data_IF_402542830279
#
_entry.id   IF_402542830279
#
_cell.length_a   1.000
_cell.length_b   1.000
_cell.length_c   1.000
_cell.angle_alpha   90.00
_cell.angle_beta   90.00
_cell.angle_gamma   90.00
#
_symmetry.space_group_name_H-M   'P 1'
#
loop_
_entity.id
_entity.type
_entity.pdbx_description
1 polymer ?
#
# COMPACT_ATOMS: atom_id res chain seq x y z
N UNK A 1 30.49 -17.22 19.41
CA UNK A 1 31.84 -17.73 19.37
C UNK A 1 32.52 -18.02 18.50
N UNK A 2 32.96 -16.95 18.19
CA UNK A 2 33.91 -17.04 16.60
C UNK A 2 34.78 -18.10 16.25
N UNK A 3 34.45 -18.94 15.55
CA UNK A 3 35.48 -19.91 15.24
C UNK A 3 36.39 -19.08 14.30
N UNK A 4 37.42 -19.35 14.63
CA UNK A 4 39.04 -19.00 13.98
C UNK A 4 39.12 -20.15 12.55
N UNK A 5 39.60 -19.35 12.14
CA UNK A 5 39.95 -20.11 10.55
C UNK A 5 41.65 -20.70 10.89
N UNK A 6 41.38 -22.31 11.38
CA UNK A 6 43.04 -22.29 10.81
C UNK A 6 43.40 -23.03 9.59
N UNK A 7 44.45 -22.77 9.21
CA UNK A 7 45.26 -22.86 7.67
C UNK A 7 46.25 -24.08 8.38
N UNK A 8 46.56 -25.46 7.41
CA UNK A 8 47.13 -26.13 7.45
C UNK A 8 48.02 -26.49 6.12
N UNK A 9 49.19 -26.53 6.11
CA UNK A 9 50.12 -27.27 4.97
C UNK A 9 49.78 -27.81 4.42
N UNK A 10 49.48 -28.15 3.20
CA UNK A 10 48.86 -29.01 1.81
C UNK A 10 47.40 -29.12 2.21
N UNK A 11 46.64 -28.61 2.57
CA UNK A 11 45.12 -27.79 2.31
C UNK A 11 44.67 -27.21 1.69
N UNK A 12 43.47 -27.34 1.00
CA UNK A 12 42.94 -26.43 0.49
C UNK A 12 41.42 -25.50 0.76
N UNK A 13 41.80 -23.95 0.65
CA UNK A 13 41.16 -23.12 0.54
C UNK A 13 40.46 -22.51 -0.32
N UNK A 14 39.35 -21.77 -0.29
CA UNK A 14 38.54 -20.78 -1.10
C UNK A 14 38.90 -18.76 -0.66
N UNK A 15 39.07 -18.49 -1.82
CA UNK A 15 39.09 -16.94 -1.03
C UNK A 15 38.08 -16.22 -2.53
N UNK A 16 38.45 -14.57 -2.61
CA UNK A 16 37.51 -14.23 -3.74
C UNK A 16 38.08 -14.40 -5.07
N UNK A 17 39.64 -14.68 -4.89
CA UNK A 17 40.51 -14.76 -5.88
C UNK A 17 40.22 -16.61 -6.69
N UNK A 18 40.15 -17.20 -5.54
CA UNK A 18 39.36 -18.56 -6.12
C UNK A 18 39.68 -19.57 -5.12
N UNK A 19 40.37 -21.19 -5.45
CA UNK A 19 40.79 -22.04 -4.62
C UNK A 19 42.83 -21.81 -4.42
N UNK A 20 42.78 -21.82 -3.27
CA UNK A 20 44.68 -21.87 -3.17
C UNK A 20 44.81 -22.91 -2.29
N UNK A 21 46.27 -23.84 -2.60
CA UNK A 21 46.47 -24.95 -1.74
C UNK A 21 47.66 -23.76 -0.89
N UNK A 22 48.14 -24.45 1.10
CA UNK A 22 48.60 -23.72 1.69
C UNK A 22 50.13 -25.06 1.60
N UNK A 23 50.94 -24.00 1.18
CA UNK A 23 52.68 -24.85 0.83
C UNK A 23 53.39 -24.73 2.10
N UNK A 24 53.40 -23.91 2.55
CA UNK A 24 54.51 -23.22 3.68
C UNK A 24 53.67 -22.28 4.69
N UNK A 25 54.02 -22.64 6.44
CA UNK A 25 53.24 -22.10 6.89
C UNK A 25 54.81 -21.52 7.75
N UNK A 26 55.05 -19.93 8.07
CA UNK A 26 55.70 -19.14 8.64
C UNK A 26 54.86 -18.38 9.94
N UNK A 27 55.72 -18.08 11.12
CA UNK A 27 55.06 -17.46 12.02
C UNK A 27 53.71 -16.71 11.83
N UNK A 28 53.59 -15.78 10.98
CA UNK A 28 52.73 -15.19 11.06
C UNK A 28 52.43 -14.70 9.35
N UNK A 29 52.80 -15.51 8.46
CA UNK A 29 52.57 -15.42 7.51
C UNK A 29 52.50 -16.78 6.33
N UNK A 30 51.76 -17.11 5.44
CA UNK A 30 51.79 -18.57 4.90
C UNK A 30 52.43 -18.62 3.11
N UNK A 31 52.76 -19.01 2.60
CA UNK A 31 52.97 -19.35 1.47
C UNK A 31 51.81 -20.03 0.35
N UNK A 32 51.54 -19.44 -0.37
CA UNK A 32 49.95 -20.15 -0.93
C UNK A 32 50.33 -20.43 -2.47
N UNK A 33 49.51 -21.60 -2.94
CA UNK A 33 49.57 -21.59 -4.26
C UNK A 33 48.16 -21.64 -4.99
N UNK A 34 47.78 -20.94 -5.83
CA UNK A 34 46.64 -20.86 -7.04
C UNK A 34 46.58 -22.45 -8.09
N UNK A 35 45.73 -22.45 -8.64
CA UNK A 35 45.24 -23.86 -9.36
C UNK A 35 46.20 -23.41 -11.15
N UNK A 36 46.11 -22.01 -11.14
CA UNK A 36 47.14 -21.35 -12.30
C UNK A 36 49.11 -21.56 -12.20
N UNK A 37 48.73 -21.57 -10.82
CA UNK A 37 50.36 -22.17 -10.67
C UNK A 37 51.64 -21.00 -10.00
N UNK A 38 50.57 -19.70 -10.11
CA UNK A 38 51.09 -18.74 -9.22
C UNK A 38 51.09 -19.32 -7.65
N UNK A 39 52.74 -18.59 -7.07
CA UNK A 39 52.84 -18.77 -5.69
C UNK A 39 53.07 -17.15 -5.11
N UNK A 40 52.16 -17.08 -4.10
CA UNK A 40 52.58 -15.90 -3.40
C UNK A 40 52.77 -16.11 -1.68
N UNK A 41 53.37 -14.73 -1.12
CA UNK A 41 53.34 -15.06 0.57
C UNK A 41 51.84 -13.87 1.29
N UNK A 42 51.61 -14.78 1.66
CA UNK A 42 49.71 -13.80 2.30
C UNK A 42 50.40 -13.70 3.86
N UNK A 43 49.97 -12.70 4.17
CA UNK A 43 49.65 -12.84 6.31
C UNK A 43 48.53 -13.72 6.88
N UNK A 44 48.72 -14.57 7.82
CA UNK A 44 47.67 -15.71 8.28
C UNK A 44 46.89 -15.12 8.36
N UNK A 45 46.42 -13.91 8.90
CA UNK A 45 45.46 -13.12 9.59
C UNK A 45 45.03 -12.40 8.83
N UNK A 46 45.10 -11.86 6.94
CA UNK A 46 44.43 -11.43 6.19
C UNK A 46 43.46 -12.18 5.51
N UNK A 47 44.24 -13.65 5.40
CA UNK A 47 43.25 -14.49 4.53
C UNK A 47 42.33 -15.49 5.68
N UNK A 48 42.53 -15.24 7.16
CA UNK A 48 41.70 -15.60 8.07
C UNK A 48 40.41 -14.15 7.89
N UNK A 49 41.04 -12.96 7.58
CA UNK A 49 39.92 -12.07 7.43
C UNK A 49 38.72 -12.23 6.47
N UNK A 50 39.80 -12.52 5.32
CA UNK A 50 38.76 -12.59 4.35
C UNK A 50 37.89 -13.76 4.10
N UNK A 51 38.12 -15.21 4.54
CA UNK A 51 37.49 -16.18 4.62
C UNK A 51 36.42 -15.86 5.69
N UNK A 52 36.79 -15.24 6.72
CA UNK A 52 35.17 -15.11 7.66
C UNK A 52 34.41 -13.66 7.05
N UNK A 53 35.06 -12.76 6.16
CA UNK A 53 34.21 -11.74 5.60
C UNK A 53 33.52 -12.51 4.32
N UNK A 54 33.73 -13.28 3.94
CA UNK A 54 33.25 -14.30 2.87
C UNK A 54 31.78 -15.15 3.24
N UNK A 55 32.21 -15.76 4.72
CA UNK A 55 31.05 -16.96 5.11
C UNK A 55 29.88 -15.63 5.82
N UNK A 56 30.26 -14.76 6.47
CA UNK A 56 29.46 -14.08 7.07
C UNK A 56 28.53 -13.19 5.54
N UNK A 57 29.15 -13.03 4.57
CA UNK A 57 28.35 -12.34 3.23
C UNK A 57 27.53 -13.66 2.61
N UNK A 58 27.89 -14.81 2.54
CA UNK A 58 27.61 -15.87 2.21
C UNK A 58 26.03 -16.37 3.32
N UNK A 59 26.30 -16.23 5.09
CA UNK A 59 25.53 -16.09 5.91
C UNK A 59 24.43 -15.14 5.91
N UNK A 60 24.73 -14.64 5.20
CA UNK A 60 23.33 -12.80 5.32
C UNK A 60 23.39 -13.23 3.82
N UNK A 61 23.28 -13.46 2.50
CA UNK A 61 23.08 -13.93 1.27
C UNK A 61 22.07 -15.08 1.89
N UNK A 62 22.32 -16.34 2.35
CA UNK A 62 21.57 -17.73 2.65
C UNK A 62 20.60 -16.99 3.40
N UNK A 63 20.94 -16.38 4.52
CA UNK A 63 19.51 -15.98 5.63
C UNK A 63 18.38 -14.69 4.62
N UNK A 64 19.07 -14.03 3.84
CA UNK A 64 18.03 -13.62 2.81
C UNK A 64 17.20 -14.21 1.30
N UNK A 65 17.94 -15.11 1.14
CA UNK A 65 17.35 -16.51 0.19
C UNK A 65 16.38 -17.04 0.78
N UNK A 66 17.29 -17.50 2.32
CA UNK A 66 15.80 -18.46 2.94
C UNK A 66 14.44 -17.09 3.50
N UNK A 67 14.90 -15.71 3.87
CA UNK A 67 14.02 -14.96 4.28
C UNK A 67 13.19 -14.75 2.78
N UNK A 68 13.12 -14.87 1.32
CA UNK A 68 12.57 -14.79 0.34
C UNK A 68 12.02 -16.20 0.38
N UNK A 69 12.82 -17.32 0.61
CA UNK A 69 12.48 -18.68 0.07
C UNK A 69 11.13 -19.01 1.28
N UNK A 70 11.01 -18.16 3.09
CA UNK A 70 9.62 -18.27 3.63
C UNK A 70 9.06 -17.85 3.32
N UNK A 71 9.08 -16.20 2.47
CA UNK A 71 8.16 -15.24 2.04
C UNK A 71 7.36 -15.88 1.00
N UNK A 72 8.31 -16.66 0.34
CA UNK A 72 7.45 -17.89 -1.10
C UNK A 72 7.09 -19.04 -0.79
N UNK A 73 7.55 -19.85 0.43
CA UNK A 73 6.58 -21.01 0.75
C UNK A 73 5.56 -20.66 2.11
N UNK A 74 5.66 -19.60 2.29
CA UNK A 74 4.29 -19.10 3.32
C UNK A 74 3.25 -18.46 2.06
N UNK A 75 3.94 -18.54 0.79
CA UNK A 75 2.65 -18.19 -0.09
C UNK A 75 1.99 -19.37 -1.07
N UNK A 76 2.19 -20.47 -0.26
CA UNK A 76 1.60 -21.92 -0.72
C UNK A 76 0.32 -21.59 -0.58
N UNK A 77 -0.86 -21.01 -1.68
CA UNK A 77 -2.21 -21.12 -1.39
C UNK A 77 -3.13 -22.59 -0.66
N UNK A 78 -2.81 -22.42 0.57
CA UNK A 78 -3.73 -23.31 1.56
C UNK A 78 -5.04 -22.32 1.08
N UNK A 79 -6.09 -22.77 -0.07
CA UNK A 79 -7.17 -22.17 -0.65
C UNK A 79 -7.44 -21.38 0.71
N UNK A 80 -7.69 -20.22 0.74
CA UNK A 80 -7.76 -19.12 1.52
C UNK A 80 -9.40 -19.16 1.75
N UNK A 81 -9.85 -19.67 3.29
CA UNK A 81 -11.04 -20.18 2.92
C UNK A 81 -12.04 -18.80 2.36
N UNK A 82 -12.85 -19.00 1.37
CA UNK A 82 -13.57 -17.79 0.78
C UNK A 82 -13.92 -17.00 1.99
N UNK A 83 -14.08 -15.70 1.26
CA UNK A 83 -14.78 -14.73 2.34
C UNK A 83 -16.03 -15.00 2.44
N UNK A 84 -16.49 -15.15 3.71
CA UNK A 84 -18.06 -15.74 3.92
C UNK A 84 -18.73 -13.88 4.59
N UNK A 85 -17.81 -13.10 4.76
CA UNK A 85 -18.42 -11.85 5.54
C UNK A 85 -17.41 -11.28 6.47
N UNK A 86 -17.90 -10.18 6.94
CA UNK A 86 -17.22 -9.79 8.35
C UNK A 86 -18.28 -9.84 9.69
N UNK A 87 -17.03 -10.41 10.49
CA UNK A 87 -18.24 -10.49 11.82
C UNK A 87 -17.97 -9.65 12.78
N UNK A 88 -18.77 -9.87 14.01
CA UNK A 88 -18.42 -8.95 14.91
C UNK A 88 -17.34 -8.47 15.65
N UNK A 89 -16.34 -9.08 15.91
CA UNK A 89 -14.93 -9.33 15.85
C UNK A 89 -13.90 -8.30 15.27
N UNK A 90 -14.48 -8.19 14.18
CA UNK A 90 -13.76 -7.59 13.21
C UNK A 90 -13.65 -6.12 13.14
N UNK A 91 -14.64 -5.29 14.02
CA UNK A 91 -15.07 -4.05 14.03
C UNK A 91 -14.48 -3.38 15.31
N UNK A 92 -13.50 -3.05 15.15
CA UNK A 92 -12.18 -3.07 16.05
C UNK A 92 -11.24 -1.88 15.57
N UNK A 93 -10.45 -0.55 16.60
CA UNK A 93 -9.53 -0.01 15.95
C UNK A 93 -8.54 -0.99 15.69
N UNK A 94 -8.57 -1.93 15.80
CA UNK A 94 -6.91 -2.74 15.92
C UNK A 94 -6.92 -3.26 14.68
N UNK A 95 -6.08 -4.26 14.53
CA UNK A 95 -5.61 -4.91 13.50
C UNK A 95 -5.46 -6.62 13.95
N UNK A 96 -5.48 -6.97 15.48
CA UNK A 96 -5.50 -8.19 16.15
C UNK A 96 -6.45 -8.61 15.45
N UNK A 97 -5.76 -10.01 14.90
CA UNK A 97 -7.39 -11.14 14.55
C UNK A 97 -8.12 -10.98 13.62
N UNK A 98 -7.91 -9.79 12.91
CA UNK A 98 -8.05 -9.28 11.46
C UNK A 98 -7.74 -10.34 10.29
N UNK A 99 -8.58 -11.08 9.51
CA UNK A 99 -8.30 -11.74 8.11
C UNK A 99 -8.87 -11.30 7.39
N UNK A 100 -10.07 -10.52 7.19
CA UNK A 100 -10.70 -10.38 5.90
C UNK A 100 -9.92 -9.13 4.88
N UNK A 101 -8.99 -8.92 5.37
CA UNK A 101 -8.31 -7.45 4.71
C UNK A 101 -7.32 -8.23 3.56
N UNK A 102 -6.89 -9.87 4.03
CA UNK A 102 -5.88 -10.31 3.09
C UNK A 102 -6.85 -10.70 1.56
N UNK A 103 -6.04 -10.81 0.70
CA UNK A 103 -5.97 -11.50 -0.53
C UNK A 103 -6.62 -12.47 -0.60
N UNK A 104 -6.64 -13.12 0.13
CA UNK A 104 -7.82 -14.80 -0.16
C UNK A 104 -9.46 -14.71 0.84
N UNK A 105 -9.59 -12.87 0.95
CA UNK A 105 -10.34 -12.64 1.73
C UNK A 105 -11.59 -11.14 1.08
N UNK A 106 -11.96 -10.49 1.84
CA UNK A 106 -12.43 -9.57 1.01
C UNK A 106 -11.72 -8.69 -0.40
N UNK A 107 -10.62 -8.42 0.49
CA UNK A 107 -8.93 -7.71 -0.46
C UNK A 107 -9.27 -8.29 -1.98
N UNK A 108 -9.21 -9.80 -1.61
CA UNK A 108 -9.18 -10.43 -3.44
C UNK A 108 -10.08 -10.62 -3.98
N UNK A 109 -11.42 -10.71 -2.95
CA UNK A 109 -12.87 -11.28 -3.73
C UNK A 109 -13.57 -10.05 -4.66
N UNK A 110 -12.97 -8.80 -4.31
CA UNK A 110 -13.36 -7.64 -4.93
C UNK A 110 -12.80 -7.07 -5.49
N UNK A 111 -11.09 -7.52 -6.04
CA UNK A 111 -9.81 -7.45 -7.08
C UNK A 111 -10.62 -8.16 -8.25
N UNK A 112 -11.42 -9.48 -7.61
CA UNK A 112 -11.78 -10.30 -8.46
C UNK A 112 -12.70 -10.34 -9.38
N UNK A 113 -13.45 -9.44 -8.53
CA UNK A 113 -15.08 -8.97 -9.44
C UNK A 113 -14.92 -7.92 -10.42
N UNK A 114 -14.07 -6.86 -9.93
CA UNK A 114 -13.98 -5.78 -10.60
C UNK A 114 -12.57 -6.05 -11.81
N UNK A 115 -12.43 -7.30 -12.56
CA UNK A 115 -11.75 -7.75 -13.14
C UNK A 115 -12.48 -7.29 -14.38
N UNK A 116 -11.50 -7.11 -15.71
CA UNK A 116 -11.86 -7.04 -16.90
C UNK A 116 -12.42 -5.28 -17.78
N UNK A 117 -12.23 -4.56 -16.14
CA UNK A 117 -12.39 -2.90 -16.66
C UNK A 117 -10.99 -2.77 -17.38
N UNK A 118 -11.13 -1.10 -17.56
CA UNK A 118 -10.30 -0.16 -18.20
C UNK A 118 -8.75 -0.49 -17.37
N UNK A 119 -9.36 -0.51 -15.97
CA UNK A 119 -8.03 -0.80 -14.80
C UNK A 119 -7.57 -2.30 -14.52
N UNK A 120 -6.38 -2.40 -13.48
CA UNK A 120 -5.95 -3.78 -13.01
C UNK A 120 -5.58 -3.54 -11.52
N UNK A 121 -7.26 -3.84 -10.97
CA UNK A 121 -7.26 -3.73 -9.68
C UNK A 121 -6.38 -4.52 -8.79
N UNK A 122 -5.68 -4.51 -7.59
CA UNK A 122 -5.14 -5.27 -6.81
C UNK A 122 -5.92 -4.78 -5.04
N UNK A 123 -5.56 -5.63 -4.07
CA UNK A 123 -5.71 -5.24 -2.83
C UNK A 123 -4.28 -5.13 -2.33
N UNK A 124 -4.07 -4.20 -0.69
CA UNK A 124 -3.48 -4.44 -0.11
C UNK A 124 -3.95 -3.34 1.17
N UNK A 125 -3.54 -4.67 2.17
CA UNK A 125 -4.03 -4.28 3.58
C UNK A 125 -3.20 -3.32 4.21
N UNK A 126 -3.61 -2.50 4.70
CA UNK A 126 -2.96 -0.95 5.13
C UNK A 126 -2.49 -1.45 6.70
N UNK A 127 -1.29 -1.19 6.92
CA UNK A 127 -0.23 -1.52 7.87
C UNK A 127 -0.96 -0.80 9.34
N UNK A 128 -1.29 -1.66 10.67
CA UNK A 128 -1.74 -1.44 11.69
C UNK A 128 -3.25 -0.69 11.68
N UNK A 129 -3.79 -0.52 10.77
CA UNK A 129 -5.48 -0.31 10.22
C UNK A 129 -6.40 -1.40 9.90
N UNK A 130 -7.49 -0.86 10.32
CA UNK A 130 -8.71 -1.12 10.05
C UNK A 130 -9.21 -1.35 8.51
N UNK A 131 -7.81 -1.44 7.10
CA UNK A 131 -8.19 -0.71 6.46
C UNK A 131 -7.69 -1.47 5.22
N UNK A 132 -8.31 -1.85 4.33
CA UNK A 132 -7.87 -2.27 2.47
C UNK A 132 -7.84 -1.53 2.07
N UNK A 133 -6.84 -1.56 0.98
CA UNK A 133 -6.96 -0.21 -0.38
C UNK A 133 -6.81 -0.66 -1.74
N UNK A 134 -7.37 -0.77 -2.33
CA UNK A 134 -7.08 -1.10 -4.14
C UNK A 134 -7.19 -0.33 -4.96
N UNK A 135 -6.04 -0.49 -5.49
CA UNK A 135 -5.34 0.51 -6.67
C UNK A 135 -5.37 -0.46 -7.92
N UNK A 136 -4.88 0.33 -9.21
CA UNK A 136 -4.45 0.35 -9.85
C UNK A 136 -3.23 -0.37 -10.04
N UNK A 137 -2.87 -2.05 -10.96
CA UNK A 137 -1.36 -2.18 -10.54
C UNK A 137 0.07 -1.19 -10.94
N UNK A 138 -0.80 -0.93 -12.35
CA UNK A 138 0.90 0.16 -13.23
C UNK A 138 0.89 1.12 -11.94
N UNK A 139 -0.05 1.50 -10.94
CA UNK A 139 0.56 2.98 -10.07
C UNK A 139 1.06 2.32 -8.51
N UNK A 140 0.77 1.31 -8.52
CA UNK A 140 1.26 0.51 -7.30
C UNK A 140 3.07 0.97 -6.87
N UNK A 141 3.43 0.85 -8.01
CA UNK A 141 5.16 1.43 -8.37
C UNK A 141 5.72 2.51 -8.17
N UNK A 142 4.93 3.63 -8.34
CA UNK A 142 5.15 5.16 -8.89
C UNK A 142 5.68 5.73 -7.01
N UNK A 143 6.48 6.76 -7.59
CA UNK A 143 7.23 7.17 -6.17
C UNK A 143 5.87 8.03 -5.31
N UNK A 144 5.15 8.58 -5.69
CA UNK A 144 3.87 9.11 -5.42
C UNK A 144 2.65 8.48 -4.98
N UNK A 145 3.11 6.89 -4.32
CA UNK A 145 2.12 6.05 -4.49
C UNK A 145 1.22 6.92 -2.88
N UNK A 146 1.83 7.65 -1.64
CA UNK A 146 0.93 8.31 -0.76
C UNK A 146 0.24 8.95 -0.95
N UNK A 147 0.34 9.53 -2.43
CA UNK A 147 -0.87 10.86 -2.67
C UNK A 147 -1.74 10.40 -3.65
N UNK A 148 -1.80 9.18 -4.26
CA UNK A 148 -2.22 8.84 -5.09
C UNK A 148 -3.80 8.21 -4.65
N UNK A 149 -5.23 8.29 -5.36
CA UNK A 149 -6.29 8.29 -5.15
C UNK A 149 -6.33 6.75 -5.46
N UNK A 150 -7.24 6.26 -4.47
CA UNK A 150 -8.00 4.93 -4.58
C UNK A 150 -8.71 4.50 -4.10
N UNK A 151 -9.13 3.15 -4.35
CA UNK A 151 -10.62 2.88 -3.20
C UNK A 151 -10.33 2.11 -1.70
N UNK A 152 -10.98 2.28 -1.33
CA UNK A 152 -10.87 1.75 0.23
C UNK A 152 -11.99 0.99 1.32
N UNK A 153 -11.75 0.00 1.83
CA UNK A 153 -12.90 -0.09 2.81
C UNK A 153 -12.03 -0.28 4.70
N UNK A 154 -12.74 0.48 5.13
CA UNK A 154 -12.37 0.18 6.76
C UNK A 154 -13.49 -0.28 7.70
N UNK A 155 -13.36 -1.14 8.28
CA UNK A 155 -13.68 -1.34 9.54
C UNK A 155 -13.63 -0.10 10.78
N UNK A 156 -14.38 -0.01 11.12
CA UNK A 156 -14.43 1.09 12.51
C UNK A 156 -15.68 0.15 13.30
N UNK A 157 -15.30 0.69 14.82
CA UNK A 157 -15.86 0.04 16.39
C UNK A 157 -17.57 -0.24 15.83
N UNK A 158 -18.37 0.97 14.79
CA UNK A 158 -19.88 1.10 14.85
C UNK A 158 -20.34 0.89 13.50
N UNK A 159 -19.25 1.12 12.79
CA UNK A 159 -19.46 1.09 10.91
C UNK A 159 -18.28 0.34 10.22
N UNK A 160 -18.83 -0.07 8.97
CA UNK A 160 -18.20 -0.03 7.56
C UNK A 160 -18.01 0.98 7.01
N UNK A 161 -16.96 1.62 6.48
CA UNK A 161 -16.97 2.64 5.94
C UNK A 161 -16.03 2.42 4.71
N UNK A 162 -16.68 2.83 3.14
CA UNK A 162 -16.03 2.19 2.17
C UNK A 162 -15.99 3.56 0.61
N UNK A 163 -15.66 3.48 0.13
CA UNK A 163 -15.48 4.07 -1.28
C UNK A 163 -13.87 4.78 -1.73
N UNK A 164 -13.99 5.85 -2.12
CA UNK A 164 -12.87 6.37 -3.04
C UNK A 164 -11.89 7.60 -1.73
N UNK A 165 -11.14 7.23 -2.13
CA UNK A 165 -10.02 8.08 -1.00
C UNK A 165 -8.89 8.96 -1.77
N UNK A 166 -8.35 10.27 -1.54
CA UNK A 166 -7.56 10.86 -2.26
C UNK A 166 -6.78 11.90 -1.11
N UNK A 167 -5.74 11.20 -0.35
CA UNK A 167 -4.91 11.99 0.56
C UNK A 167 -4.16 13.16 -0.61
N UNK A 168 -4.25 14.61 0.11
CA UNK A 168 -3.02 15.54 -0.69
C UNK A 168 -2.02 16.21 0.57
N UNK A 169 -1.27 16.07 -0.50
CA UNK A 169 -0.07 17.19 0.71
C UNK A 169 -0.26 19.05 0.73
N UNK A 170 0.44 19.24 1.58
CA UNK A 170 0.47 20.96 1.87
C UNK A 170 1.74 21.37 0.70
N UNK A 171 2.65 20.23 0.52
CA UNK A 171 3.22 20.70 -0.37
C UNK A 171 3.17 21.35 -1.76
N UNK A 172 3.27 22.43 -2.32
CA UNK A 172 2.81 22.59 -3.82
C UNK A 172 3.62 22.22 -4.76
N UNK A 173 4.61 22.51 -4.39
CA UNK A 173 5.22 21.06 -5.85
C UNK A 173 4.40 19.76 -5.75
N UNK A 174 4.22 19.32 -4.68
CA UNK A 174 3.90 17.80 -5.08
C UNK A 174 1.90 17.84 -5.34
N UNK A 175 1.56 18.87 -4.91
CA UNK A 175 -0.20 19.11 -5.16
C UNK A 175 0.04 19.15 -6.55
N UNK A 176 0.64 20.34 -7.20
CA UNK A 176 0.29 20.75 -8.28
C UNK A 176 -0.16 19.91 -9.60
N UNK A 177 0.63 18.76 -9.12
CA UNK A 177 0.94 17.98 -10.31
C UNK A 177 0.17 16.20 -9.96
N UNK A 178 -0.44 16.15 -9.15
CA UNK A 178 -0.71 15.08 -8.70
C UNK A 178 -2.15 15.01 -8.63
N UNK A 179 -3.02 13.84 -8.18
CA UNK A 179 -4.27 13.31 -8.71
C UNK A 179 -5.27 14.56 -7.75
N UNK A 180 -4.90 15.43 -6.69
CA UNK A 180 -5.71 16.12 -6.14
C UNK A 180 -5.97 17.60 -7.51
N UNK A 181 -4.94 18.04 -8.15
CA UNK A 181 -4.99 19.29 -8.96
C UNK A 181 -6.08 18.47 -9.87
N UNK A 182 -5.79 17.01 -10.49
CA UNK A 182 -6.36 16.67 -11.56
C UNK A 182 -7.98 16.16 -10.91
N UNK A 183 -8.52 16.61 -9.44
CA UNK A 183 -9.90 16.17 -9.06
C UNK A 183 -10.61 17.69 -9.04
N UNK A 184 -9.35 18.59 -9.00
CA UNK A 184 -9.67 20.13 -8.95
C UNK A 184 -10.28 20.59 -10.35
N UNK A 185 -9.52 20.08 -11.27
CA UNK A 185 -9.51 20.46 -12.50
C UNK A 185 -10.54 19.56 -13.19
N UNK A 186 -11.14 18.65 -12.82
CA UNK A 186 -12.24 17.83 -12.96
C UNK A 186 -13.65 18.26 -12.42
N UNK A 187 -13.52 18.26 -11.21
CA UNK A 187 -14.45 19.44 -10.54
C UNK A 187 -15.57 20.82 -10.72
N UNK A 188 -14.41 21.18 -11.32
CA UNK A 188 -14.17 22.88 -12.40
C UNK A 188 -15.41 22.61 -12.88
N UNK A 189 -15.92 21.30 -13.83
CA UNK A 189 -16.77 21.62 -14.74
C UNK A 189 -18.18 21.47 -14.16
N UNK A 190 -18.95 21.93 -14.57
CA UNK A 190 -20.43 21.80 -13.92
C UNK A 190 -21.14 20.56 -14.01
N UNK A 191 -20.72 20.07 -14.94
CA UNK A 191 -21.69 18.79 -15.73
C UNK A 191 -21.00 17.76 -14.61
N UNK A 192 -19.40 17.69 -14.10
CA UNK A 192 -18.91 16.48 -13.42
C UNK A 192 -19.36 16.68 -11.88
N UNK A 193 -19.18 18.06 -11.48
CA UNK A 193 -20.26 17.93 -10.53
C UNK A 193 -21.20 18.19 -9.78
N UNK A 194 -22.41 18.19 -10.66
CA UNK A 194 -23.51 17.77 -10.94
C UNK A 194 -23.57 16.13 -10.75
N UNK A 195 -23.10 15.54 -12.00
CA UNK A 195 -22.70 14.07 -11.63
C UNK A 195 -22.20 13.70 -10.61
N UNK A 196 -21.84 14.32 -9.79
CA UNK A 196 -20.83 13.62 -8.37
C UNK A 196 -22.10 13.89 -7.29
N UNK A 197 -22.20 14.82 -7.32
CA UNK A 197 -23.97 15.20 -6.74
C UNK A 197 -25.28 14.52 -6.61
N UNK A 198 -25.66 14.19 -7.57
CA UNK A 198 -26.60 12.92 -8.10
C UNK A 198 -26.08 11.69 -7.89
N UNK A 199 -24.63 11.52 -7.81
CA UNK A 199 -24.48 9.98 -6.97
C UNK A 199 -24.33 9.61 -5.99
N UNK A 200 -23.85 10.95 -5.03
CA UNK A 200 -23.78 11.16 -3.63
C UNK A 200 -25.18 10.92 -3.35
N UNK A 201 -26.38 11.65 -3.97
CA UNK A 201 -27.74 11.58 -3.23
C UNK A 201 -27.66 10.31 -3.62
N UNK A 202 -27.58 9.91 -4.61
CA UNK A 202 -27.96 8.45 -4.91
C UNK A 202 -27.88 7.56 -3.94
N UNK A 203 -26.58 6.99 -3.85
CA UNK A 203 -25.91 6.17 -3.26
C UNK A 203 -25.52 6.71 -1.78
N UNK A 204 -26.27 7.40 -1.11
CA UNK A 204 -25.96 8.50 0.30
C UNK A 204 -24.70 8.36 0.08
N UNK A 205 -23.52 8.84 -0.25
CA UNK A 205 -22.19 9.06 -0.01
C UNK A 205 -22.15 10.32 1.06
N UNK A 206 -20.82 10.61 1.72
CA UNK A 206 -20.66 11.70 2.53
C UNK A 206 -19.32 11.81 1.68
N UNK A 207 -18.94 13.10 2.29
CA UNK A 207 -17.74 13.48 1.67
C UNK A 207 -17.37 14.25 3.27
N UNK A 208 -15.78 13.88 3.05
CA UNK A 208 -14.98 14.52 4.72
C UNK A 208 -13.61 14.64 4.51
N UNK A 209 -12.54 14.81 5.54
CA UNK A 209 -11.52 15.45 5.91
C UNK A 209 -10.97 14.02 6.84
N UNK A 210 -10.11 13.16 6.69
CA UNK A 210 -9.73 12.21 8.15
C UNK A 210 -8.69 13.11 8.96
N UNK A 211 -8.27 14.04 8.28
CA UNK A 211 -7.25 15.08 9.06
C UNK A 211 -7.99 15.63 10.07
N UNK A 212 -9.02 16.30 9.68
CA UNK A 212 -9.65 17.21 10.77
C UNK A 212 -9.41 18.65 10.55
N UNK A 213 -8.42 19.14 9.48
CA UNK A 213 -7.45 19.96 9.81
C UNK A 213 -8.04 20.85 8.45
N UNK A 214 -8.38 20.31 7.31
CA UNK A 214 -9.24 21.32 6.13
C UNK A 214 -10.18 21.45 6.80
N UNK A 215 -11.14 20.53 7.27
CA UNK A 215 -12.73 20.77 7.47
C UNK A 215 -12.70 19.56 8.00
N UNK A 216 -14.22 19.85 9.53
CA UNK A 216 -14.50 18.94 10.35
C UNK A 216 -16.05 18.51 9.65
N UNK A 217 -16.40 17.58 10.22
CA UNK A 217 -17.91 17.51 9.99
C UNK A 217 -18.18 16.39 8.55
N UNK A 218 -19.21 16.33 7.77
CA UNK A 218 -19.35 15.73 6.35
C UNK A 218 -19.73 16.86 5.31
N UNK A 219 -19.89 16.44 4.20
CA UNK A 219 -20.79 17.37 3.46
C UNK A 219 -21.45 16.19 2.56
N UNK A 220 -22.91 16.56 2.23
CA UNK A 220 -24.03 15.69 1.58
C UNK A 220 -24.38 16.43 0.75
N UNK A 221 -24.93 15.93 -0.14
CA UNK A 221 -26.00 15.75 -1.62
C UNK A 221 -27.08 15.74 -1.13
N UNK A 222 -28.22 16.79 -0.77
CA UNK A 222 -29.30 17.03 -0.53
C UNK A 222 -30.11 18.27 -1.30
N UNK A 223 -31.26 17.67 -1.86
CA UNK A 223 -32.16 17.92 -3.21
C UNK A 223 -31.61 18.89 -3.93
N UNK A 224 -30.46 18.40 -4.41
CA UNK A 224 -29.49 19.16 -5.69
C UNK A 224 -28.66 20.45 -5.22
N UNK A 225 -28.27 20.04 -3.93
CA UNK A 225 -27.73 21.14 -3.23
C UNK A 225 -26.54 20.13 -2.33
N UNK A 226 -25.13 21.02 -2.25
CA UNK A 226 -24.07 20.65 -1.26
C UNK A 226 -24.47 21.38 0.22
N UNK A 227 -25.03 20.24 1.51
CA UNK A 227 -24.58 21.04 2.64
C UNK A 227 -23.80 20.66 3.62
N UNK A 228 -22.94 21.25 4.60
CA UNK A 228 -22.01 21.32 5.50
C UNK A 228 -22.28 20.66 6.66
N UNK A 229 -22.27 19.93 6.85
CA UNK A 229 -22.47 19.32 8.39
C UNK A 229 -21.74 19.63 9.42
N UNK A 230 -21.49 20.49 10.29
CA UNK A 230 -20.53 20.43 11.54
C UNK A 230 -21.15 19.98 12.76
N UNK A 231 -20.88 19.01 13.41
CA UNK A 231 -21.48 18.04 14.45
C UNK A 231 -22.99 17.84 14.71
N UNK A 232 -23.67 18.66 15.48
CA UNK A 232 -24.77 18.20 16.12
C UNK A 232 -25.84 19.76 15.34
N UNK A 233 -25.10 20.95 14.82
CA UNK A 233 -25.59 22.20 14.22
C UNK A 233 -26.29 22.19 12.99
N UNK A 234 -27.16 23.12 12.08
CA UNK A 234 -27.65 23.56 11.23
C UNK A 234 -26.73 22.86 9.84
N UNK A 235 -27.10 22.49 9.23
CA UNK A 235 -26.75 22.73 8.11
C UNK A 235 -26.36 23.62 7.10
N UNK A 236 -25.44 23.78 6.77
CA UNK A 236 -24.85 25.20 6.25
C UNK A 236 -24.52 24.99 4.45
N UNK A 237 -25.83 25.60 3.71
CA UNK A 237 -25.74 25.19 2.08
C UNK A 237 -23.66 25.50 1.68
N UNK A 238 -23.65 25.13 0.94
CA UNK A 238 -22.33 25.52 -0.06
C UNK A 238 -22.61 25.40 -1.38
N UNK A 239 -22.13 26.71 -2.28
CA UNK A 239 -22.50 26.96 -2.91
C UNK A 239 -21.28 26.01 -4.65
N UNK A 240 -20.18 25.24 -4.33
CA UNK A 240 -20.17 23.88 -4.78
C UNK A 240 -18.84 23.60 -3.90
N UNK A 241 -18.95 22.02 -4.42
CA UNK A 241 -17.79 21.18 -3.50
C UNK A 241 -16.61 21.51 -3.97
N UNK A 242 -16.59 21.94 -5.54
CA UNK A 242 -14.77 22.43 -6.06
C UNK A 242 -14.46 23.64 -4.90
N UNK A 243 -15.38 24.45 -5.22
CA UNK A 243 -15.09 26.09 -4.73
C UNK A 243 -14.29 25.43 -3.22
N UNK A 244 -15.30 24.98 -2.47
CA UNK A 244 -15.09 24.66 -1.02
C UNK A 244 -13.75 23.77 -0.71
N UNK A 245 -13.87 22.41 -1.25
CA UNK A 245 -12.39 22.24 -1.72
C UNK A 245 -11.22 22.56 -1.87
N UNK A 246 -11.16 23.63 -2.54
CA UNK A 246 -10.14 24.03 -2.83
C UNK A 246 -10.10 25.60 -1.86
N UNK A 247 -10.72 26.10 -1.27
CA UNK A 247 -10.98 26.92 0.15
C UNK A 247 -10.07 26.03 1.38
N UNK A 248 -10.64 25.13 1.63
CA UNK A 248 -10.62 24.44 2.17
C UNK A 248 -9.14 23.82 2.70
N UNK A 249 -8.76 23.59 1.01
CA UNK A 249 -7.23 22.96 0.90
C UNK A 249 -5.98 24.37 1.02
N UNK A 250 -6.26 25.50 0.76
CA UNK A 250 -5.30 26.23 0.32
C UNK A 250 -4.11 26.39 1.55
N UNK A 251 -4.60 26.60 3.20
CA UNK A 251 -2.83 25.85 3.84
C UNK A 251 -3.08 25.04 4.81
N UNK A 252 -3.84 23.85 4.57
CA UNK A 252 -4.05 22.85 5.38
C UNK A 252 -4.01 21.24 4.28
N UNK A 253 -3.16 20.60 5.00
CA UNK A 253 -3.37 19.32 4.32
C UNK A 253 -5.02 18.62 4.30
N UNK A 254 -5.35 17.89 3.16
CA UNK A 254 -6.66 17.21 3.34
C UNK A 254 -6.38 15.95 2.82
N UNK A 255 -7.42 14.97 3.53
CA UNK A 255 -7.71 13.39 3.48
C UNK A 255 -8.79 12.98 3.10
N UNK A 256 -9.18 13.30 1.54
CA UNK A 256 -10.33 13.35 1.06
C UNK A 256 -10.91 11.74 1.37
N UNK A 257 -12.25 11.68 1.59
CA UNK A 257 -12.86 10.62 1.23
C UNK A 257 -14.23 10.76 0.80
N UNK A 258 -15.01 10.34 -0.04
CA UNK A 258 -15.87 10.11 -0.58
C UNK A 258 -16.35 8.45 -0.09
N UNK A 259 -17.32 8.90 0.94
CA UNK A 259 -17.81 7.13 1.16
C UNK A 259 -19.20 7.03 1.55
N UNK A 260 -19.32 5.72 1.35
CA UNK A 260 -20.46 4.91 1.67
C UNK A 260 -20.47 4.45 3.27
N UNK A 261 -21.20 5.04 4.65
CA UNK A 261 -21.53 4.66 5.98
C UNK A 261 -22.71 3.40 5.76
N UNK A 262 -21.81 2.38 6.72
CA UNK A 262 -22.62 1.28 7.12
C UNK A 262 -22.57 0.79 8.25
N UNK A 263 -23.37 0.53 9.15
CA UNK A 263 -24.10 0.14 10.86
C UNK A 263 -23.54 -0.71 10.64
N UNK A 264 -22.53 -1.62 12.00
CA UNK A 264 -22.01 -2.62 11.76
C UNK A 264 -22.81 -3.62 11.89
N UNK A 265 -24.02 -3.77 12.20
CA UNK A 265 -25.36 -4.43 12.32
C UNK A 265 -25.46 -5.24 11.30
N UNK A 266 -25.89 -3.73 9.98
CA UNK A 266 -26.27 -3.78 8.48
C UNK A 266 -24.97 -4.43 7.65
N UNK A 267 -23.73 -4.15 8.69
CA UNK A 267 -22.24 -4.46 7.45
C UNK A 267 -22.44 -6.38 7.63
N UNK A 268 -22.89 -6.56 8.88
CA UNK A 268 -22.77 -8.09 8.83
C UNK A 268 -23.58 -8.98 8.41
N UNK A 269 -24.93 -8.36 8.35
CA UNK A 269 -26.20 -8.88 8.11
C UNK A 269 -25.96 -8.94 6.37
N UNK A 270 -24.89 -8.61 5.57
CA UNK A 270 -24.55 -8.74 4.27
C UNK A 270 -23.71 -9.38 3.89
N UNK A 271 -23.05 -10.56 5.09
CA UNK A 271 -22.37 -11.64 4.40
C UNK A 271 -21.56 -11.38 3.76
N UNK A 272 -21.48 -12.22 2.74
CA UNK A 272 -20.43 -12.33 1.59
C UNK A 272 -21.31 -11.38 0.50
N UNK A 273 -22.06 -10.78 0.46
CA UNK A 273 -22.90 -10.40 -0.25
C UNK A 273 -22.26 -9.03 -0.50
N UNK A 274 -21.86 -8.28 0.92
CA UNK A 274 -20.91 -6.86 0.76
C UNK A 274 -20.06 -6.74 -0.22
N UNK A 275 -19.49 -7.46 -0.57
CA UNK A 275 -18.22 -7.53 -1.95
C UNK A 275 -18.82 -7.28 -2.98
N UNK A 276 -20.18 -7.39 -3.01
CA UNK A 276 -20.83 -7.13 -4.70
C UNK A 276 -21.46 -5.62 -4.06
N UNK A 277 -22.08 -5.45 -3.01
CA UNK A 277 -21.94 -3.39 -2.68
C UNK A 277 -20.99 -2.85 -2.90
N UNK A 278 -19.52 -3.52 -2.66
CA UNK A 278 -18.37 -2.88 -2.70
C UNK A 278 -18.33 -2.82 -3.96
N UNK A 279 -18.48 -3.74 -4.99
CA UNK A 279 -18.12 -3.54 -6.38
C UNK A 279 -18.95 -2.22 -7.01
N UNK A 280 -19.97 -2.31 -7.11
CA UNK A 280 -21.11 -1.37 -7.93
C UNK A 280 -20.87 -0.13 -7.28
N UNK A 281 -20.55 0.00 -5.88
CA UNK A 281 -20.18 1.39 -5.53
C UNK A 281 -18.77 2.03 -6.32
N UNK A 282 -17.94 1.17 -6.50
CA UNK A 282 -16.75 1.31 -7.06
C UNK A 282 -16.83 1.44 -8.53
N UNK A 283 -17.82 0.55 -9.13
CA UNK A 283 -17.70 0.51 -10.62
C UNK A 283 -18.40 2.21 -10.87
N UNK A 284 -19.56 2.33 -9.60
CA UNK A 284 -20.16 3.84 -10.01
C UNK A 284 -19.05 4.98 -10.28
N UNK A 285 -18.01 4.77 -9.08
CA UNK A 285 -17.04 5.54 -9.22
C UNK A 285 -16.01 5.46 -9.70
N UNK A 286 -15.89 4.87 -11.17
CA UNK A 286 -14.61 4.79 -11.78
C UNK A 286 -14.78 5.61 -12.68
N UNK A 287 -15.42 6.94 -13.52
CA UNK A 287 -15.33 7.89 -14.26
C UNK A 287 -14.82 8.69 -13.00
N UNK A 288 -15.05 9.33 -12.04
CA UNK A 288 -14.24 9.76 -11.16
C UNK A 288 -12.60 9.45 -10.62
N UNK A 289 -12.59 7.64 -10.51
CA UNK A 289 -11.53 7.39 -10.34
C UNK A 289 -10.63 7.64 -11.76
N UNK A 290 -10.61 7.56 -12.45
CA UNK A 290 -10.69 7.75 -14.14
C UNK A 290 -9.77 8.82 -14.34
N UNK A 291 -10.52 10.40 -13.77
CA UNK A 291 -10.35 11.31 -13.94
C UNK A 291 -9.16 12.18 -13.21
N UNK A 292 -8.87 11.09 -11.97
CA UNK A 292 -8.05 11.65 -11.26
C UNK A 292 -6.95 10.63 -11.46
N UNK A 293 -6.87 9.58 -11.57
CA UNK A 293 -5.83 8.98 -11.76
C UNK A 293 -5.15 8.56 -13.43
N UNK A 294 -4.75 10.05 -14.05
CA UNK A 294 -4.27 10.26 -14.64
C UNK A 294 -2.74 9.48 -15.26
N UNK A 295 -2.46 8.48 -16.01
CA UNK A 295 -1.28 7.86 -16.35
C UNK A 295 -0.43 9.30 -16.60
N UNK A 296 0.40 9.20 -15.73
CA UNK A 296 1.83 9.86 -16.21
C UNK A 296 2.35 9.30 -17.64
N UNK A 297 2.16 9.97 -18.53
CA UNK A 297 2.64 10.13 -19.47
C UNK A 297 2.92 11.72 -19.95
N UNK A 298 4.56 11.99 -19.23
CA UNK A 298 5.26 12.61 -19.90
C UNK A 298 6.64 12.29 -19.07
N UNK A 299 7.14 11.19 -20.10
CA UNK A 299 8.47 10.93 -20.96
C UNK A 299 8.60 10.69 -21.82
N UNK A 300 8.82 11.58 -22.62
CA UNK A 300 9.57 11.60 -23.94
C UNK A 300 9.75 13.16 -24.63
#
# INVERSE_FOLDING_TARGET
MTEHVHFEVGEKYENMKGVFEVIAIHRDSMDIRWEDGEEVSTPIALQQRIIERMRHEQELEDAQKAARTKKAKGGGASAAKPFEGVVDGDFSDSVTRTTWRGRGQLGGSLARQMKGGEFKFNSWAVMRKPEVHWLDMKRQKQSDLPLQAKFYARLEPKQLCFGFHLPRSVDAAVSDKGDWQALMTWLGKTENEDWLRELCTSLQLVVCDLTGKAFTGTIEACEGAWSHHQGDGDAMSIDGLCHFLSSAAENSPVDLRIEKRLEKSAAIEKEKAIVTELASLFESLIPLYRAVAVSGSMSA
#
